data_IF_848216650008
#
_entry.id   IF_848216650008
#
_cell.length_a   1.000
_cell.length_b   1.000
_cell.length_c   1.000
_cell.angle_alpha   90.00
_cell.angle_beta   90.00
_cell.angle_gamma   90.00
#
_symmetry.space_group_name_H-M   'P 1'
#
loop_
_entity.id
_entity.type
_entity.pdbx_description
1 polymer ?
#
# COMPACT_ATOMS: atom_id res chain seq x y z
N UNK A 1 19.47 5.46 8.79
CA UNK A 1 18.55 7.02 8.93
C UNK A 1 17.73 7.10 8.22
N UNK A 2 16.09 7.52 8.00
CA UNK A 2 15.87 8.05 6.97
C UNK A 2 16.23 8.94 6.10
N UNK A 3 15.97 9.03 5.02
CA UNK A 3 16.96 10.25 4.20
C UNK A 3 15.44 11.23 4.37
N UNK A 4 16.21 12.43 5.43
CA UNK A 4 15.20 13.59 5.25
C UNK A 4 14.18 14.06 4.08
N UNK A 5 15.44 13.52 2.55
CA UNK A 5 14.50 14.66 1.84
C UNK A 5 13.25 13.63 0.88
N UNK A 6 12.77 12.15 1.94
CA UNK A 6 11.83 11.20 1.61
C UNK A 6 10.43 11.47 1.88
N UNK A 7 9.77 11.17 1.52
CA UNK A 7 8.23 11.33 2.13
C UNK A 7 7.84 10.12 2.69
N UNK A 8 7.12 9.88 3.70
CA UNK A 8 6.39 9.29 4.88
C UNK A 8 5.72 8.93 4.57
N UNK A 9 5.20 7.56 4.89
CA UNK A 9 3.59 6.97 4.86
C UNK A 9 3.20 6.29 6.07
N UNK A 10 1.99 6.58 6.36
CA UNK A 10 1.22 4.63 7.15
C UNK A 10 0.93 4.52 6.08
N UNK A 11 0.62 3.03 6.46
CA UNK A 11 -0.25 2.28 6.16
C UNK A 11 -1.03 1.40 7.21
N UNK A 12 -2.36 1.76 7.46
CA UNK A 12 -3.15 1.48 8.61
C UNK A 12 -4.28 0.37 7.84
N UNK A 13 -4.42 -0.56 8.95
CA UNK A 13 -5.33 -1.62 8.62
C UNK A 13 -6.26 -1.60 9.94
N UNK A 14 -7.39 -1.53 9.69
CA UNK A 14 -8.91 -1.72 10.44
C UNK A 14 -9.46 -3.61 10.31
N UNK A 15 -9.16 -4.11 10.87
CA UNK A 15 -9.74 -5.42 10.67
C UNK A 15 -10.69 -5.87 11.38
N UNK A 16 -12.22 -6.09 10.96
CA UNK A 16 -13.55 -5.65 11.59
C UNK A 16 -14.04 -7.16 11.74
N UNK A 17 -15.12 -7.16 12.40
CA UNK A 17 -16.32 -8.32 12.10
C UNK A 17 -17.88 -7.73 11.37
N UNK A 18 -18.09 -8.66 10.76
CA UNK A 18 -19.87 -8.47 9.71
C UNK A 18 -20.54 -8.15 10.80
N UNK A 19 -20.85 -6.69 11.24
CA UNK A 19 -21.44 -5.71 11.83
C UNK A 19 -21.59 -4.65 11.53
N UNK A 20 -21.95 -3.23 12.25
CA UNK A 20 -22.29 -1.96 12.14
C UNK A 20 -20.94 -1.47 12.47
N UNK A 21 -19.64 -2.03 12.38
CA UNK A 21 -17.97 -1.59 12.78
C UNK A 21 -17.96 -1.25 11.50
N UNK A 22 -18.29 -1.16 10.15
CA UNK A 22 -17.53 -0.70 9.41
C UNK A 22 -18.35 0.23 8.82
N UNK A 23 -19.61 0.71 8.75
CA UNK A 23 -20.13 1.96 8.79
C UNK A 23 -19.76 3.10 9.66
N UNK A 24 -19.72 2.82 11.45
CA UNK A 24 -19.27 3.43 12.27
C UNK A 24 -17.59 3.88 11.83
N UNK A 25 -16.45 3.00 11.58
CA UNK A 25 -15.25 3.82 11.14
C UNK A 25 -15.65 4.70 10.12
N UNK A 26 -16.02 3.89 9.17
CA UNK A 26 -15.84 4.94 7.50
C UNK A 26 -16.60 6.39 7.84
N UNK A 27 -17.67 6.41 9.10
CA UNK A 27 -18.33 7.76 9.21
C UNK A 27 -16.94 8.40 10.01
N UNK A 28 -16.13 7.92 10.86
CA UNK A 28 -14.92 8.47 11.53
C UNK A 28 -14.26 8.83 11.29
N UNK A 29 -13.95 8.32 9.81
CA UNK A 29 -12.52 8.57 9.18
C UNK A 29 -13.29 9.59 8.11
N UNK A 30 -14.02 9.86 7.37
CA UNK A 30 -15.06 10.80 6.68
C UNK A 30 -15.03 12.21 7.74
N UNK A 31 -15.86 12.00 8.30
CA UNK A 31 -16.12 13.36 9.55
C UNK A 31 -15.18 13.39 10.17
N UNK A 32 -14.14 13.09 10.77
CA UNK A 32 -13.04 13.15 12.25
C UNK A 32 -12.06 13.32 11.69
N UNK A 33 -11.66 11.93 11.16
CA UNK A 33 -10.18 11.54 10.87
C UNK A 33 -9.55 12.78 9.40
N UNK A 34 -9.74 12.20 8.62
CA UNK A 34 -9.71 13.23 6.98
C UNK A 34 -9.58 14.85 7.28
N UNK A 35 -10.91 15.29 8.10
CA UNK A 35 -10.76 16.76 8.26
C UNK A 35 -9.85 17.00 9.43
N UNK A 36 -9.48 16.42 10.37
CA UNK A 36 -8.14 16.45 11.27
C UNK A 36 -7.21 16.16 10.53
N UNK A 37 -6.37 15.42 9.92
CA UNK A 37 -5.57 14.98 9.04
C UNK A 37 -5.37 16.16 7.95
N UNK A 38 -6.20 16.71 7.29
CA UNK A 38 -6.14 18.12 6.12
C UNK A 38 -5.88 17.29 4.74
N UNK A 39 -6.28 16.49 4.61
CA UNK A 39 -6.97 15.28 3.79
C UNK A 39 -6.23 15.74 2.23
N UNK A 40 -5.07 16.15 2.11
CA UNK A 40 -4.33 16.40 1.29
C UNK A 40 -3.91 14.85 -0.15
N UNK A 41 -3.21 13.96 1.17
CA UNK A 41 -2.85 12.75 0.46
C UNK A 41 -3.48 11.72 0.61
N UNK A 42 -4.16 11.35 1.76
CA UNK A 42 -5.03 9.74 2.02
C UNK A 42 -5.70 9.06 0.58
N UNK A 43 -5.37 8.20 0.67
CA UNK A 43 -6.17 6.82 0.38
C UNK A 43 -7.14 5.94 1.19
N UNK A 44 -8.19 6.10 1.55
CA UNK A 44 -9.25 5.30 2.03
C UNK A 44 -9.38 4.04 1.52
N UNK A 45 -9.48 2.77 1.94
CA UNK A 45 -9.54 1.55 0.92
C UNK A 45 -10.86 0.57 1.37
N UNK A 46 -11.66 0.13 0.78
CA UNK A 46 -12.41 -1.25 1.50
C UNK A 46 -11.65 -2.35 1.15
N UNK A 47 -11.52 -3.12 1.37
CA UNK A 47 -10.64 -4.74 1.18
C UNK A 47 -12.36 -5.30 0.05
N UNK A 48 -12.16 -5.83 -1.36
CA UNK A 48 -12.55 -6.69 -1.65
C UNK A 48 -12.22 -8.22 -1.64
N UNK A 49 -10.90 -8.21 -2.11
CA UNK A 49 -10.15 -9.39 -1.21
C UNK A 49 -8.77 -9.19 -0.38
N UNK A 50 -8.66 -9.41 0.75
CA UNK A 50 -7.55 -9.33 1.78
C UNK A 50 -7.46 -10.58 2.67
N UNK A 51 -6.60 -10.66 3.63
CA UNK A 51 -6.20 -11.23 4.55
C UNK A 51 -7.08 -10.63 5.39
N UNK A 52 -7.97 -11.64 6.22
CA UNK A 52 -8.78 -10.88 7.66
C UNK A 52 -9.63 -10.20 7.05
N UNK A 53 -11.00 -10.66 6.29
CA UNK A 53 -12.04 -9.42 5.91
C UNK A 53 -13.04 -9.94 7.02
N UNK A 54 -13.90 -8.84 7.19
CA UNK A 54 -13.73 -7.70 6.44
C UNK A 54 -12.51 -6.98 6.82
N UNK A 55 -12.14 -5.82 5.84
CA UNK A 55 -10.63 -4.97 6.39
C UNK A 55 -11.16 -3.54 5.94
N UNK A 56 -10.84 -2.46 6.04
CA UNK A 56 -10.65 -1.30 6.05
C UNK A 56 -9.01 -0.66 5.87
N UNK A 57 -8.58 -0.64 5.20
CA UNK A 57 -6.91 0.08 4.98
C UNK A 57 -7.02 1.82 4.39
N UNK A 58 -6.11 2.36 5.26
CA UNK A 58 -5.58 3.63 5.01
C UNK A 58 -4.63 3.91 4.55
N UNK A 59 -3.88 4.48 3.51
CA UNK A 59 -2.81 5.17 2.68
C UNK A 59 -2.51 6.53 3.24
N UNK A 60 -1.21 7.17 4.10
CA UNK A 60 -1.47 8.74 4.28
C UNK A 60 -0.32 8.93 4.68
N UNK A 61 -0.11 10.11 3.46
CA UNK A 61 1.36 10.73 3.47
C UNK A 61 2.01 11.98 4.80
N UNK A 62 2.69 11.55 4.91
CA UNK A 62 3.34 12.79 6.18
C UNK A 62 4.83 12.80 5.60
N UNK A 63 4.73 14.93 6.54
CA UNK A 63 6.20 15.60 6.37
C UNK A 63 6.70 14.53 7.84
N UNK A 64 6.60 14.17 8.58
CA UNK A 64 7.34 13.74 9.97
C UNK A 64 6.34 12.48 10.59
N UNK A 65 7.68 12.08 11.62
CA UNK A 65 6.95 10.86 12.00
C UNK A 65 6.09 11.72 13.59
N UNK A 66 6.25 12.48 14.05
CA UNK A 66 5.63 13.38 14.64
C UNK A 66 4.34 13.79 14.20
N UNK A 67 4.37 14.30 13.40
CA UNK A 67 2.69 14.50 12.59
C UNK A 67 2.16 13.13 12.33
N UNK A 68 2.39 11.99 11.94
CA UNK A 68 2.15 10.61 12.14
C UNK A 68 1.55 10.38 13.49
N UNK A 69 1.86 10.67 14.35
CA UNK A 69 1.70 10.57 15.75
C UNK A 69 0.55 11.21 16.27
N UNK A 70 0.69 12.54 15.95
CA UNK A 70 -0.40 13.90 16.36
C UNK A 70 -1.42 13.53 16.41
N UNK A 71 -2.46 12.54 15.10
CA UNK A 71 -3.71 12.01 15.13
C UNK A 71 -3.57 10.71 16.21
N UNK A 72 -3.10 10.24 17.10
CA UNK A 72 -3.03 9.18 17.87
C UNK A 72 -4.56 9.63 19.00
N UNK A 73 -4.28 11.20 18.94
CA UNK A 73 -5.88 11.35 20.36
C UNK A 73 -7.18 11.22 19.69
N UNK A 74 -6.83 11.56 17.79
CA UNK A 74 -8.15 11.16 17.50
C UNK A 74 -8.75 9.82 17.26
N UNK A 75 -7.52 9.03 17.39
CA UNK A 75 -7.81 7.60 17.18
C UNK A 75 -8.88 6.66 18.69
N UNK A 76 -7.80 7.49 19.82
CA UNK A 76 -8.55 7.16 21.14
C UNK A 76 -9.93 7.46 21.33
N UNK A 77 -10.06 8.49 20.77
CA UNK A 77 -12.01 8.89 20.93
C UNK A 77 -12.98 7.89 20.10
N UNK A 78 -12.21 7.73 19.08
CA UNK A 78 -12.80 6.22 18.16
C UNK A 78 -13.05 4.93 18.99
N UNK A 79 -11.92 4.56 19.65
CA UNK A 79 -12.26 3.65 20.77
C UNK A 79 -12.87 3.82 22.10
N UNK A 80 -13.39 4.87 22.33
CA UNK A 80 -13.96 5.11 23.90
C UNK A 80 -15.53 5.05 23.00
N UNK A 81 -16.14 3.81 22.88
CA UNK A 81 -17.15 3.40 22.77
C UNK A 81 -17.53 2.10 23.62
N UNK A 82 -18.90 1.55 23.86
CA UNK A 82 -19.21 0.09 24.21
C UNK A 82 -18.97 -0.38 23.44
N UNK A 83 -18.98 -0.72 21.65
CA UNK A 83 -18.77 -1.61 20.94
C UNK A 83 -17.58 -0.89 20.18
N UNK A 84 -16.38 -1.71 20.46
CA UNK A 84 -15.01 -1.47 19.80
C UNK A 84 -15.39 -1.16 17.96
N UNK A 85 -14.20 -0.13 17.86
CA UNK A 85 -15.07 0.11 15.99
C UNK A 85 -14.65 -0.33 15.38
N UNK A 86 -13.34 -1.65 15.68
CA UNK A 86 -12.64 -2.83 14.85
C UNK A 86 -12.16 -3.79 15.73
N UNK A 87 -12.03 -5.10 15.27
CA UNK A 87 -11.43 -5.97 16.27
C UNK A 87 -9.76 -5.93 16.54
N UNK A 88 -9.45 -5.31 15.15
CA UNK A 88 -7.37 -5.13 15.61
C UNK A 88 -7.35 -4.40 14.66
N UNK A 89 -6.24 -3.48 14.77
CA UNK A 89 -5.40 -2.31 13.95
C UNK A 89 -4.05 -2.78 13.79
N UNK A 90 -3.56 -2.70 12.33
CA UNK A 90 -2.21 -2.65 12.72
C UNK A 90 -2.08 -1.17 11.65
N UNK A 91 -0.58 -0.83 12.07
CA UNK A 91 0.22 0.05 11.40
C UNK A 91 1.35 0.23 11.30
N UNK A 92 1.48 0.51 10.13
CA UNK A 92 3.21 0.51 9.56
C UNK A 92 3.49 1.51 8.59
N UNK A 93 4.96 2.13 9.40
CA UNK A 93 5.76 3.70 9.14
C UNK A 93 6.69 3.38 7.92
N UNK A 94 5.95 3.60 6.37
CA UNK A 94 6.90 3.33 5.36
C UNK A 94 7.65 4.85 4.93
N UNK A 95 8.91 4.78 4.26
CA UNK A 95 9.36 5.51 3.59
C UNK A 95 9.04 5.32 1.54
N UNK A 96 8.82 6.47 1.26
CA UNK A 96 8.94 6.19 -0.43
C UNK A 96 10.52 5.87 -0.57
N UNK A 97 9.94 5.17 -1.77
CA UNK A 97 11.58 4.91 -2.80
C UNK A 97 11.84 5.72 -3.49
N UNK A 98 13.02 5.89 -4.22
CA UNK A 98 13.94 6.76 -4.84
C UNK A 98 13.29 6.59 -6.52
N UNK A 99 12.03 5.45 -7.09
CA UNK A 99 11.76 5.53 -7.75
C UNK A 99 10.13 5.37 -8.22
N UNK A 100 9.92 5.99 -6.58
CA UNK A 100 8.38 6.39 -6.37
C UNK A 100 7.73 7.34 -7.43
N UNK A 101 6.77 7.41 -8.03
CA UNK A 101 6.15 8.42 -8.44
C UNK A 101 5.67 9.87 -7.79
N UNK A 102 5.78 10.79 -8.43
CA UNK A 102 5.28 11.96 -7.92
C UNK A 102 3.55 11.31 -7.49
N UNK A 103 3.13 11.67 -6.33
CA UNK A 103 1.94 10.84 -5.69
C UNK A 103 0.68 11.95 -6.43
N UNK A 104 0.59 11.83 -7.37
CA UNK A 104 -0.76 12.10 -8.12
C UNK A 104 -1.92 11.27 -8.84
N UNK A 105 -2.99 11.31 -8.41
CA UNK A 105 -4.16 10.35 -8.47
C UNK A 105 -5.02 10.73 -8.85
N UNK A 106 -5.53 10.72 -10.27
CA UNK A 106 -6.68 10.94 -10.98
C UNK A 106 -8.12 10.88 -9.69
N UNK A 107 -8.84 11.90 -9.17
CA UNK A 107 -9.74 11.92 -8.89
C UNK A 107 -10.89 11.71 -8.91
N UNK A 108 -11.36 11.20 -10.38
CA UNK A 108 -12.13 11.43 -11.60
C UNK A 108 -12.58 9.76 -11.11
N UNK A 109 -12.18 8.54 -11.04
CA UNK A 109 -11.85 7.03 -11.11
C UNK A 109 -12.38 6.85 -9.61
N UNK A 110 -13.19 5.87 -9.08
CA UNK A 110 -13.18 4.76 -8.47
C UNK A 110 -12.24 3.67 -9.04
N UNK A 111 -11.33 3.30 -9.02
CA UNK A 111 -10.48 2.22 -9.31
C UNK A 111 -9.93 1.10 -8.36
N UNK A 112 -9.87 0.10 -8.50
CA UNK A 112 -9.27 -1.08 -8.12
C UNK A 112 -8.05 -0.85 -7.71
N UNK A 113 -7.28 -0.93 -6.48
CA UNK A 113 -5.95 -1.37 -6.17
C UNK A 113 -5.64 -2.10 -5.66
N UNK A 114 -4.54 -2.90 -6.14
CA UNK A 114 -3.79 -3.92 -6.15
C UNK A 114 -2.78 -3.51 -4.64
N UNK A 115 -2.95 -4.04 -3.92
CA UNK A 115 -1.57 -4.04 -2.54
C UNK A 115 -0.34 -5.15 -3.01
N UNK A 116 0.55 -4.94 -3.18
CA UNK A 116 1.28 -6.06 -3.18
C UNK A 116 2.51 -5.31 -1.97
N UNK A 117 3.11 -6.64 -1.14
CA UNK A 117 3.93 -6.59 -0.21
C UNK A 117 5.14 -7.78 -0.75
N UNK A 118 6.16 -7.35 -0.91
CA UNK A 118 7.49 -8.24 -1.61
C UNK A 118 7.74 -8.57 0.10
N UNK A 119 8.25 -9.54 0.72
CA UNK A 119 8.49 -10.31 2.08
C UNK A 119 9.91 -10.42 1.51
N UNK A 120 11.44 -9.96 1.65
CA UNK A 120 12.27 -10.40 1.38
C UNK A 120 12.95 -11.23 2.77
N UNK A 121 13.96 -11.92 1.96
CA UNK A 121 14.11 -13.06 3.38
C UNK A 121 15.28 -12.32 4.00
N UNK A 122 16.14 -11.28 3.28
CA UNK A 122 17.48 -10.52 4.22
C UNK A 122 17.35 -9.24 3.48
N UNK A 123 17.63 -8.19 4.20
CA UNK A 123 18.34 -7.00 4.04
C UNK A 123 19.16 -7.18 2.14
N UNK A 124 19.55 -7.80 2.20
CA UNK A 124 20.60 -8.32 1.29
C UNK A 124 20.11 -8.37 0.00
N UNK A 125 18.78 -9.42 0.01
CA UNK A 125 18.10 -10.26 -0.90
C UNK A 125 16.69 -8.48 -1.17
N UNK A 126 16.13 -7.90 0.08
CA UNK A 126 15.90 -6.81 -0.16
C UNK A 126 16.42 -5.38 -0.92
N UNK A 127 17.56 -5.62 -0.71
CA UNK A 127 18.79 -4.27 -1.56
C UNK A 127 18.31 -4.77 -3.34
N UNK A 128 18.97 -5.87 -3.58
CA UNK A 128 18.85 -6.76 -4.84
C UNK A 128 17.34 -6.80 -5.72
N UNK A 129 16.14 -6.95 -4.54
CA UNK A 129 14.68 -6.46 -5.08
C UNK A 129 14.63 -5.00 -5.39
N UNK A 130 15.08 -3.85 -4.84
CA UNK A 130 15.03 -2.68 -4.87
C UNK A 130 15.57 -2.25 -6.20
N UNK A 131 17.12 -2.89 -6.47
CA UNK A 131 17.80 -2.62 -7.85
C UNK A 131 17.01 -3.28 -8.77
N UNK A 132 16.95 -4.00 -9.16
CA UNK A 132 15.52 -4.66 -10.04
C UNK A 132 14.57 -3.94 -10.27
N UNK A 133 14.10 -3.36 -9.26
CA UNK A 133 12.64 -2.27 -9.44
C UNK A 133 12.95 -0.86 -9.83
N UNK A 134 14.28 -0.81 -9.25
CA UNK A 134 14.83 0.74 -9.89
C UNK A 134 15.39 0.84 -11.76
N UNK A 135 15.33 -0.29 -12.05
CA UNK A 135 16.36 -0.78 -13.14
C UNK A 135 15.37 -1.23 -14.56
N UNK A 136 15.77 -3.18 -14.81
CA UNK A 136 14.18 -3.36 -15.45
C UNK A 136 13.06 -3.22 -15.33
N UNK A 137 12.65 -3.89 -14.16
CA UNK A 137 11.36 -4.31 -14.20
C UNK A 137 10.22 -3.41 -14.08
N UNK A 138 10.49 -1.76 -13.89
CA UNK A 138 9.34 -0.68 -13.59
C UNK A 138 9.17 -0.33 -15.21
N UNK A 139 10.29 -0.59 -15.90
CA UNK A 139 9.79 -0.25 -17.64
C UNK A 139 8.74 -1.74 -18.34
N UNK A 140 8.78 -2.15 -17.67
CA UNK A 140 8.59 -3.91 -18.31
C UNK A 140 6.93 -3.87 -17.43
N UNK A 141 6.80 -3.23 -16.52
CA UNK A 141 5.37 -3.14 -15.61
C UNK A 141 4.68 -2.18 -16.61
N UNK A 142 5.03 -0.97 -16.83
CA UNK A 142 4.61 -0.02 -17.62
C UNK A 142 4.47 0.03 -18.91
N UNK A 143 5.40 -1.51 -19.83
CA UNK A 143 4.88 -1.97 -21.10
C UNK A 143 3.73 -2.75 -20.89
N UNK A 144 3.33 -3.14 -19.97
CA UNK A 144 2.51 -4.36 -19.09
C UNK A 144 1.45 -3.53 -18.99
N UNK A 145 1.09 -2.64 -18.43
CA UNK A 145 0.24 -1.95 -17.91
C UNK A 145 -0.25 -1.87 -16.84
N UNK A 146 0.67 -1.87 -16.07
CA UNK A 146 1.21 -2.06 -14.81
C UNK A 146 1.42 -0.80 -14.11
N UNK A 147 0.94 -0.18 -13.50
CA UNK A 147 1.65 1.30 -13.28
C UNK A 147 1.03 1.68 -11.67
N UNK A 148 2.14 1.00 -10.85
CA UNK A 148 2.27 1.40 -9.33
C UNK A 148 2.30 3.03 -9.00
N UNK A 149 1.68 3.65 -8.22
CA UNK A 149 1.33 5.10 -8.01
C UNK A 149 2.49 4.98 -6.52
N UNK A 150 2.54 4.03 -5.92
CA UNK A 150 3.44 4.15 -4.68
C UNK A 150 4.34 2.99 -4.47
N UNK A 151 5.35 3.08 -4.28
CA UNK A 151 6.41 2.46 -3.84
C UNK A 151 7.02 2.47 -2.23
N UNK A 152 7.12 1.55 -1.48
CA UNK A 152 7.22 1.99 -0.15
C UNK A 152 8.58 1.05 0.33
N UNK A 153 9.25 1.26 1.16
CA UNK A 153 9.84 0.31 1.95
C UNK A 153 9.67 0.65 3.56
N UNK A 154 9.16 -0.43 4.14
CA UNK A 154 8.71 -0.46 5.46
C UNK A 154 10.04 0.07 6.07
N UNK A 155 9.86 1.06 7.17
CA UNK A 155 11.06 1.15 8.12
C UNK A 155 10.42 0.97 9.70
N UNK A 156 9.38 0.35 9.84
CA UNK A 156 8.87 0.00 10.98
C UNK A 156 7.32 -0.63 10.78
N UNK A 157 7.33 -1.92 10.85
CA UNK A 157 6.06 -3.22 10.33
C UNK A 157 6.06 -4.41 10.50
N UNK A 158 5.73 -5.11 10.39
CA UNK A 158 5.29 -6.62 10.68
C UNK A 158 6.11 -7.45 8.81
N UNK A 159 6.73 -8.47 9.11
CA UNK A 159 7.64 -9.34 8.45
C UNK A 159 9.17 -8.23 7.38
N UNK A 160 9.32 -7.19 8.01
CA UNK A 160 10.67 -6.65 7.76
C UNK A 160 11.78 -7.74 7.06
N UNK A 161 12.61 -7.17 6.02
CA UNK A 161 12.34 -5.97 5.46
C UNK A 161 11.26 -6.38 4.25
N UNK A 162 10.42 -5.37 3.60
CA UNK A 162 9.77 -5.74 2.81
C UNK A 162 9.65 -4.32 1.45
N UNK A 163 9.42 -4.41 0.75
CA UNK A 163 8.55 -3.61 -0.54
C UNK A 163 6.86 -3.70 -0.51
N UNK A 164 6.32 -2.26 -0.20
CA UNK A 164 4.58 -2.38 -0.19
C UNK A 164 4.56 -1.44 -1.64
N UNK A 165 3.72 -1.76 -2.50
CA UNK A 165 3.41 -0.61 -3.41
C UNK A 165 1.76 -1.06 -3.87
N UNK A 166 1.31 0.25 -4.27
CA UNK A 166 0.03 -0.13 -4.87
C UNK A 166 -0.05 -0.26 -5.76
N UNK A 167 -1.25 -0.56 -6.96
CA UNK A 167 -1.07 -0.44 -8.32
C UNK A 167 -2.67 -0.36 -8.56
N UNK A 168 -3.06 0.80 -9.00
CA UNK A 168 -4.56 0.90 -9.73
C UNK A 168 -4.81 0.46 -11.01
N UNK A 169 -5.94 0.07 -11.13
CA UNK A 169 -6.60 -0.70 -12.32
C UNK A 169 -7.88 -0.26 -12.50
N UNK A 170 -8.53 -0.02 -13.36
CA UNK A 170 -10.00 0.28 -14.18
C UNK A 170 -10.59 -1.10 -13.47
N UNK A 171 -10.70 -2.21 -13.75
CA UNK A 171 -10.94 -3.39 -13.50
C UNK A 171 -10.51 -4.66 -13.09
N UNK A 172 -10.95 -5.47 -12.67
CA UNK A 172 -10.39 -6.54 -12.19
C UNK A 172 -9.73 -7.67 -13.08
N UNK A 173 -10.56 -7.01 -14.72
CA UNK A 173 -10.43 -7.60 -15.90
C UNK A 173 -8.86 -6.90 -16.53
N UNK A 174 -9.10 -6.33 -16.11
CA UNK A 174 -7.86 -5.14 -17.29
C UNK A 174 -6.00 -5.35 -16.19
N UNK A 175 -6.63 -5.69 -14.86
CA UNK A 175 -6.01 -6.49 -14.04
C UNK A 175 -4.87 -7.27 -13.99
N UNK A 176 -5.89 -8.74 -14.56
CA UNK A 176 -5.91 -10.03 -14.96
C UNK A 176 -4.79 -9.81 -16.43
N UNK A 177 -5.13 -9.06 -17.23
CA UNK A 177 -4.84 -9.02 -19.05
C UNK A 177 -3.19 -8.71 -18.50
N UNK A 178 -2.73 -7.32 -17.58
CA UNK A 178 -1.95 -6.93 -17.41
C UNK A 178 -0.93 -7.72 -16.89
N UNK A 179 -0.91 -8.18 -16.06
CA UNK A 179 -0.32 -9.13 -15.21
C UNK A 179 0.23 -10.60 -16.26
N UNK A 180 -0.97 -10.70 -16.80
CA UNK A 180 -0.44 -12.16 -17.80
C UNK A 180 0.80 -11.32 -19.10
N UNK A 181 0.15 -10.29 -19.46
CA UNK A 181 1.41 -9.62 -20.18
C UNK A 181 2.67 -9.65 -19.66
N UNK A 182 2.39 -9.56 -18.24
CA UNK A 182 3.95 -9.24 -17.64
C UNK A 182 4.75 -10.31 -17.76
N UNK A 183 3.67 -11.47 -16.86
CA UNK A 183 4.49 -12.55 -16.67
C UNK A 183 5.06 -13.67 -18.20
N UNK A 184 4.48 -12.96 -19.31
CA UNK A 184 4.84 -13.44 -20.31
C UNK A 184 6.09 -12.98 -21.26
N UNK A 185 6.40 -11.79 -20.78
CA UNK A 185 7.33 -10.81 -21.43
C UNK A 185 8.89 -11.60 -21.34
N UNK A 186 9.28 -11.62 -22.71
CA UNK A 186 10.06 -12.39 -22.55
C UNK A 186 12.00 -11.31 -21.87
N UNK A 187 12.21 -10.53 -21.95
CA UNK A 187 12.88 -9.54 -20.92
C UNK A 187 12.41 -9.36 -19.24
N UNK A 188 10.99 -9.13 -19.19
CA UNK A 188 10.99 -10.09 -17.28
C UNK A 188 11.43 -11.46 -17.37
N UNK A 189 11.42 -12.51 -17.92
CA UNK A 189 11.90 -13.39 -17.75
C UNK A 189 13.21 -13.71 -17.74
N UNK A 190 13.73 -13.42 -18.66
CA UNK A 190 14.93 -13.06 -18.46
C UNK A 190 15.74 -12.38 -17.12
N UNK A 191 15.48 -10.74 -16.91
CA UNK A 191 15.88 -10.55 -15.74
C UNK A 191 15.59 -11.08 -14.56
N UNK A 192 14.56 -11.71 -14.39
CA UNK A 192 13.81 -12.79 -13.14
C UNK A 192 15.05 -13.45 -13.47
N UNK A 193 15.45 -14.19 -13.89
CA UNK A 193 16.23 -15.43 -13.85
C UNK A 193 17.68 -15.15 -13.62
N UNK A 194 18.15 -14.44 -14.15
CA UNK A 194 19.58 -13.53 -13.80
C UNK A 194 19.65 -12.77 -12.14
N UNK A 195 18.54 -12.50 -11.75
CA UNK A 195 18.15 -11.71 -10.75
C UNK A 195 18.47 -12.81 -9.02
N UNK A 196 17.42 -13.91 -9.61
CA UNK A 196 18.26 -15.03 -8.91
C UNK A 196 19.08 -15.81 -8.71
N UNK A 197 19.45 -16.24 -10.20
CA UNK A 197 20.86 -16.02 -9.93
C UNK A 197 22.03 -16.23 -9.47
N UNK A 198 21.80 -14.17 -9.33
CA UNK A 198 22.69 -13.42 -8.88
C UNK A 198 22.65 -13.25 -7.02
N UNK A 199 21.66 -13.25 -6.81
CA UNK A 199 21.09 -12.73 -5.43
C UNK A 199 20.20 -13.61 -4.43
N UNK A 200 19.90 -14.97 -5.42
CA UNK A 200 18.90 -15.81 -4.73
C UNK A 200 17.32 -15.29 -5.08
N UNK A 201 16.71 -15.76 -4.44
CA UNK A 201 15.01 -15.08 -4.13
C UNK A 201 15.10 -14.26 -3.88
N UNK A 202 14.67 -13.33 -4.14
CA UNK A 202 14.55 -11.92 -3.22
C UNK A 202 13.35 -11.43 -2.91
N UNK A 203 12.24 -12.25 -2.99
CA UNK A 203 11.02 -12.59 -2.01
C UNK A 203 11.12 -13.87 -1.29
N UNK A 204 10.67 -14.23 -0.21
CA UNK A 204 10.30 -15.53 1.09
C UNK A 204 8.94 -15.77 0.22
N UNK A 205 8.42 -14.62 0.30
CA UNK A 205 6.55 -14.88 0.28
C UNK A 205 6.47 -13.50 -0.28
N UNK A 206 5.09 -13.34 -0.51
CA UNK A 206 4.23 -12.22 -0.80
C UNK A 206 2.41 -12.07 -0.72
N UNK A 207 2.58 -11.06 0.19
CA UNK A 207 1.13 -10.78 0.85
C UNK A 207 0.30 -10.10 -1.00
N UNK A 208 -0.75 -10.11 -1.62
CA UNK A 208 -1.68 -9.74 -2.26
C UNK A 208 -3.08 -9.32 -1.92
N UNK A 209 -3.36 -8.23 -1.82
CA UNK A 209 -4.84 -7.64 -1.73
C UNK A 209 -5.16 -6.78 -2.75
N UNK A 210 -6.65 -6.57 -2.81
CA UNK A 210 -7.45 -5.92 -3.83
C UNK A 210 -8.69 -5.59 -2.91
N UNK A 211 -8.15 -3.73 -2.99
CA UNK A 211 -9.47 -3.04 -2.36
C UNK A 211 -10.21 -1.67 -4.03
N UNK A 212 -10.86 -1.46 -2.93
CA UNK A 212 -11.63 -0.45 -3.90
C UNK A 212 -11.43 1.11 -3.14
N UNK A 213 -11.43 2.37 -3.24
CA UNK A 213 -11.27 3.42 -3.04
C UNK A 213 -12.96 3.67 -2.38
N UNK A 214 -13.24 4.35 -1.45
CA UNK A 214 -13.91 4.77 -0.28
C UNK A 214 -14.40 6.10 -1.38
N UNK A 215 -15.97 5.94 -1.56
CA UNK A 215 -16.50 7.04 -2.09
C UNK A 215 -15.79 8.70 -1.54
N UNK A 216 -15.46 8.80 -0.69
CA UNK A 216 -15.38 10.06 0.30
C UNK A 216 -13.89 9.86 0.19
N UNK A 217 -12.93 9.17 -0.72
CA UNK A 217 -11.18 9.05 -0.29
C UNK A 217 -10.97 10.29 -1.35
N UNK A 218 -10.08 11.16 -0.67
CA UNK A 218 -9.57 12.03 -1.23
C UNK A 218 -8.37 11.47 -2.42
N UNK A 219 -8.23 10.58 -2.35
CA UNK A 219 -7.37 9.59 -3.87
C UNK A 219 -8.38 8.85 -4.31
N UNK A 220 -8.63 8.63 -5.60
CA UNK A 220 -9.27 7.37 -5.77
C UNK A 220 -8.83 6.61 -6.87
#
# INVERSE_FOLDING_TARGET
>A
MPNPSRKLYTFEQYFLKHSTQGARLHKWLEHTWLPAYGAKSALVLDAVFAEHMPQIAVVAEWDSVEQANALRPAVTELEDHAEPPYEHFSRSLLEATEYTPPFQWDAAASRFYELRIYHSPTWRQHKALHERFAGPEIPIFHHSGIHPVLYTSALFGPWMPNLIYFTPFDSLGAREAAWAKFNADPEWIRVRAESIEQHGQSNAFMTVAIYKAAAYSPLR
#
